data_IF_323446419042
#
_entry.id   IF_323446419042
#
_cell.length_a   1.000
_cell.length_b   1.000
_cell.length_c   1.000
_cell.angle_alpha   90.00
_cell.angle_beta   90.00
_cell.angle_gamma   90.00
#
_symmetry.space_group_name_H-M   'P 1'
#
loop_
_entity.id
_entity.type
_entity.pdbx_description
1 polymer ?
#
# COMPACT_ATOMS: atom_id res chain seq x y z
N UNK A 1 -10.60 -11.92 -4.20
CA UNK A 1 -9.55 -10.53 -4.22
C UNK A 1 -10.55 -10.09 -3.68
N UNK A 2 -10.29 -8.68 -2.56
CA UNK A 2 -10.73 -7.18 -2.56
C UNK A 2 -10.89 -6.64 -3.71
N UNK A 3 -12.36 -6.09 -3.98
CA UNK A 3 -12.62 -5.03 -4.94
C UNK A 3 -11.07 -4.47 -5.26
N UNK A 4 -11.09 -3.62 -6.21
CA UNK A 4 -9.86 -2.98 -6.85
C UNK A 4 -8.05 -3.05 -6.37
N UNK A 5 -8.55 -4.19 -6.03
CA UNK A 5 -6.79 -4.90 -5.93
C UNK A 5 -5.28 -4.18 -6.49
N UNK A 6 -5.90 -4.60 -8.25
CA UNK A 6 -5.11 -4.09 -9.47
C UNK A 6 -4.50 -2.72 -9.31
N UNK A 7 -5.43 -1.75 -8.94
CA UNK A 7 -5.16 -0.16 -8.42
C UNK A 7 -4.20 -0.28 -8.21
N UNK A 8 -4.40 -0.75 -6.41
CA UNK A 8 -3.38 -0.66 -5.68
C UNK A 8 -2.08 -1.44 -5.96
N UNK A 9 -2.18 -2.44 -6.49
CA UNK A 9 -0.53 -3.14 -6.69
C UNK A 9 -0.24 -2.14 -8.23
N UNK A 10 -0.59 -1.39 -8.86
CA UNK A 10 -0.26 -0.87 -10.34
C UNK A 10 0.14 0.49 -9.96
N UNK A 11 -0.64 1.10 -8.98
CA UNK A 11 0.05 2.43 -8.05
C UNK A 11 1.05 2.48 -7.57
N UNK A 12 1.00 1.16 -6.87
CA UNK A 12 2.23 1.40 -5.82
C UNK A 12 3.38 0.78 -6.81
N UNK A 13 3.73 -0.03 -7.87
CA UNK A 13 4.73 -0.26 -8.78
C UNK A 13 4.68 0.71 -9.92
N UNK A 14 4.20 1.53 -10.08
CA UNK A 14 3.75 3.14 -10.91
C UNK A 14 5.00 4.00 -10.15
N UNK A 15 5.03 4.36 -8.59
CA UNK A 15 5.40 4.90 -7.85
C UNK A 15 6.85 4.53 -7.23
N UNK A 16 7.50 3.18 -7.43
CA UNK A 16 8.41 2.47 -7.49
C UNK A 16 9.03 2.91 -8.34
N UNK A 17 8.50 2.37 -9.57
CA UNK A 17 9.42 3.05 -11.25
C UNK A 17 9.75 4.61 -11.41
N UNK A 18 9.13 5.45 -11.09
CA UNK A 18 9.54 6.84 -10.58
C UNK A 18 10.88 7.32 -9.70
N UNK A 19 10.86 6.44 -8.73
CA UNK A 19 11.80 6.37 -8.12
C UNK A 19 13.31 5.62 -8.64
N UNK A 20 13.04 4.30 -9.25
CA UNK A 20 13.91 4.29 -9.97
C UNK A 20 14.87 4.73 -10.94
N UNK A 21 13.80 5.32 -11.80
CA UNK A 21 14.24 6.41 -12.77
C UNK A 21 14.57 7.83 -12.38
N UNK A 22 14.62 8.21 -10.95
CA UNK A 22 15.08 9.58 -10.62
C UNK A 22 13.89 10.29 -11.12
N UNK A 23 12.86 10.32 -11.13
CA UNK A 23 11.62 11.13 -11.55
C UNK A 23 10.89 12.19 -10.23
N UNK A 24 11.31 11.02 -9.27
CA UNK A 24 10.87 12.31 -8.03
C UNK A 24 11.67 13.23 -7.43
N UNK A 25 10.98 14.07 -7.32
CA UNK A 25 12.21 15.39 -6.78
C UNK A 25 12.68 15.10 -5.39
N UNK A 26 13.38 15.43 -4.99
CA UNK A 26 14.02 15.45 -4.02
C UNK A 26 13.94 13.83 -2.97
N UNK A 27 13.98 12.84 -3.96
CA UNK A 27 14.23 11.48 -3.64
C UNK A 27 15.44 11.12 -4.75
N UNK A 28 16.70 10.52 -3.78
CA UNK A 28 17.97 9.93 -4.88
C UNK A 28 17.25 8.74 -5.85
N UNK A 29 17.75 8.77 -6.72
CA UNK A 29 17.33 7.73 -7.91
C UNK A 29 18.38 6.20 -6.77
N UNK A 30 17.35 5.23 -6.73
CA UNK A 30 17.48 3.77 -6.48
C UNK A 30 18.37 2.94 -7.95
N UNK A 31 19.37 2.16 -7.00
CA UNK A 31 19.90 1.44 -8.17
C UNK A 31 19.35 -0.07 -8.65
N UNK A 32 18.37 -0.62 -7.47
CA UNK A 32 17.75 -1.36 -7.59
C UNK A 32 16.13 -1.23 -6.89
N UNK A 33 15.18 -1.68 -7.54
CA UNK A 33 13.65 -1.76 -7.13
C UNK A 33 13.02 -2.40 -7.23
N UNK A 34 13.12 -3.80 -6.83
CA UNK A 34 11.88 -5.09 -6.97
C UNK A 34 10.69 -4.49 -7.09
N UNK A 35 9.92 -5.49 -8.32
CA UNK A 35 8.12 -5.10 -9.20
C UNK A 35 7.12 -5.94 -7.55
N UNK A 36 6.34 -5.33 -6.60
CA UNK A 36 6.38 -6.01 -5.92
C UNK A 36 4.77 -6.75 -6.65
N UNK A 37 4.34 -7.84 -6.14
CA UNK A 37 3.32 -9.02 -6.31
C UNK A 37 2.24 -8.75 -5.36
N UNK A 38 1.13 -8.78 -5.66
CA UNK A 38 0.24 -8.85 -4.92
C UNK A 38 0.03 -10.31 -4.02
N UNK A 39 -0.25 -9.96 -2.32
CA UNK A 39 -0.12 -11.71 -1.48
C UNK A 39 -2.01 -11.42 -0.90
N UNK A 40 -2.59 -12.17 -1.08
CA UNK A 40 -3.61 -12.72 -0.74
C UNK A 40 -3.96 -12.51 0.88
N UNK A 41 -2.90 -13.40 1.70
CA UNK A 41 -2.91 -13.17 2.89
C UNK A 41 -2.69 -11.90 3.35
N UNK A 42 -1.79 -11.14 2.89
CA UNK A 42 -2.00 -9.85 3.52
C UNK A 42 -2.82 -8.92 3.54
N UNK A 43 -3.61 -9.24 1.95
CA UNK A 43 -4.66 -8.07 1.48
C UNK A 43 -5.92 -8.75 3.26
N UNK A 44 -6.04 -10.46 3.30
CA UNK A 44 -6.87 -10.60 4.39
C UNK A 44 -6.82 -10.06 5.87
N UNK A 45 -5.59 -10.16 6.43
CA UNK A 45 -5.27 -8.87 7.26
C UNK A 45 -5.78 -7.65 6.92
N UNK A 46 -5.59 -7.08 5.89
CA UNK A 46 -5.70 -5.59 6.18
C UNK A 46 -7.03 -5.18 6.28
N UNK A 47 -7.75 -6.44 5.38
CA UNK A 47 -9.52 -6.28 5.64
C UNK A 47 -10.12 -6.50 7.03
N UNK A 48 -9.60 -7.34 7.45
CA UNK A 48 -9.96 -7.52 9.11
C UNK A 48 -9.64 -6.49 9.65
N UNK A 49 -8.00 -5.69 9.40
CA UNK A 49 -7.80 -4.59 10.25
C UNK A 49 -8.27 -3.13 10.04
N UNK A 50 -9.15 -3.20 8.44
CA UNK A 50 -10.26 -1.87 8.25
C UNK A 50 -11.26 -2.36 9.02
N UNK A 51 -11.93 -3.65 8.79
CA UNK A 51 -13.11 -3.38 9.31
C UNK A 51 -13.45 -3.30 10.59
N UNK A 52 -12.16 -3.32 11.75
CA UNK A 52 -12.25 -2.84 12.84
C UNK A 52 -12.24 -1.12 13.18
N UNK A 53 -12.69 -0.61 11.95
CA UNK A 53 -12.83 0.99 11.87
C UNK A 53 -11.39 1.44 12.82
N UNK A 54 -10.80 1.35 13.10
CA UNK A 54 -9.70 1.75 14.40
C UNK A 54 -8.50 2.03 13.48
N UNK A 55 -8.14 3.34 13.49
CA UNK A 55 -6.70 4.24 12.81
C UNK A 55 -6.00 3.81 13.34
N UNK A 56 -5.69 2.99 15.09
CA UNK A 56 -4.44 2.85 15.60
C UNK A 56 -3.60 1.86 14.03
N UNK A 57 -2.54 2.57 14.51
CA UNK A 57 -1.59 1.27 13.62
C UNK A 57 -1.09 0.06 14.28
N UNK A 58 -1.33 -0.87 14.84
CA UNK A 58 -1.52 -2.61 15.55
C UNK A 58 -0.52 -2.61 14.40
N UNK A 59 0.60 -2.92 14.78
CA UNK A 59 1.72 -3.64 14.48
C UNK A 59 1.85 -5.03 14.49
N UNK A 60 2.02 -6.11 13.11
CA UNK A 60 2.23 -7.19 13.37
C UNK A 60 3.71 -7.46 13.22
N UNK A 61 4.12 -8.91 13.92
CA UNK A 61 5.82 -8.60 13.89
C UNK A 61 6.26 -8.86 12.53
N UNK A 62 5.92 -9.45 11.87
CA UNK A 62 6.31 -9.29 10.34
C UNK A 62 5.90 -8.54 9.17
N UNK A 63 5.10 -8.25 9.73
CA UNK A 63 3.89 -6.88 8.52
C UNK A 63 4.34 -5.57 9.05
N UNK A 64 4.56 -4.34 7.85
CA UNK A 64 4.00 -3.20 8.40
C UNK A 64 2.74 -2.67 7.59
N UNK A 65 2.11 -1.57 7.87
CA UNK A 65 1.14 -1.10 7.84
C UNK A 65 0.95 0.35 7.13
N UNK A 66 -0.07 0.66 6.26
CA UNK A 66 -0.36 2.02 5.99
C UNK A 66 -1.88 2.00 5.69
N UNK A 67 -2.63 2.84 6.73
CA UNK A 67 -3.78 2.83 6.81
C UNK A 67 -4.07 4.49 6.05
N UNK A 68 -5.38 4.47 5.47
CA UNK A 68 -5.88 5.71 4.44
C UNK A 68 -7.42 5.78 5.25
N UNK A 69 -8.17 7.01 5.44
CA UNK A 69 -9.27 7.20 5.75
C UNK A 69 -9.22 8.70 4.80
N UNK A 70 -10.69 8.43 4.46
CA UNK A 70 -11.16 10.11 3.89
C UNK A 70 -12.54 10.67 4.91
N UNK A 71 -12.65 11.69 4.86
CA UNK A 71 -13.66 12.03 5.74
C UNK A 71 -15.00 12.05 5.25
N UNK A 72 -15.39 11.79 3.73
CA UNK A 72 -16.17 11.69 2.95
C UNK A 72 -16.90 10.22 2.55
N UNK A 73 -17.87 9.52 3.82
CA UNK A 73 -18.98 8.71 3.89
C UNK A 73 -19.69 9.03 4.67
N UNK A 74 -20.47 10.18 4.49
CA UNK A 74 -21.52 10.33 5.07
C UNK A 74 -22.72 9.20 4.33
N UNK A 75 -23.57 8.77 4.79
CA UNK A 75 -24.45 7.78 4.50
C UNK A 75 -25.73 8.30 4.14
#
# INVERSE_FOLDING_TARGET
PPQNYERYLEDHNKYRRLVLDGKVREQPQATFMYKMKWNAALALLAQRSAEECNFEITGHPTTNVNKAASPVHNY
#
